data_IF_327156827542
#
_entry.id   IF_327156827542
#
_cell.length_a   1.000
_cell.length_b   1.000
_cell.length_c   1.000
_cell.angle_alpha   90.00
_cell.angle_beta   90.00
_cell.angle_gamma   90.00
#
_symmetry.space_group_name_H-M   'P 1'
#
loop_
_entity.id
_entity.type
_entity.pdbx_description
1 polymer ?
#
# COMPACT_ATOMS: atom_id res chain seq x y z
N UNK A 1 20.80 -4.70 14.76
CA UNK A 1 20.60 -3.08 15.22
C UNK A 1 22.01 -3.41 16.63
N UNK A 2 21.62 -3.67 16.99
CA UNK A 2 22.04 -3.82 18.63
C UNK A 2 23.25 -3.45 18.67
N UNK A 3 24.28 -3.83 17.76
CA UNK A 3 25.80 -3.44 18.13
C UNK A 3 26.32 -2.30 16.83
N UNK A 4 25.49 -2.10 15.77
CA UNK A 4 26.37 -1.63 14.55
C UNK A 4 25.32 -0.35 14.82
N UNK A 5 24.82 0.12 15.17
CA UNK A 5 24.66 1.97 15.48
C UNK A 5 24.45 2.40 17.55
N UNK A 6 24.69 3.55 17.67
CA UNK A 6 24.29 4.38 18.90
C UNK A 6 23.02 4.52 18.80
N UNK A 7 22.27 4.64 17.79
CA UNK A 7 21.21 5.39 17.48
C UNK A 7 20.32 4.34 16.03
N UNK A 8 19.47 3.82 16.44
CA UNK A 8 18.37 3.20 15.79
C UNK A 8 17.90 3.55 14.30
N UNK A 9 17.50 4.72 14.85
CA UNK A 9 17.16 5.33 13.56
C UNK A 9 17.98 6.24 12.75
N UNK A 10 19.22 6.05 12.75
CA UNK A 10 20.19 5.85 11.98
C UNK A 10 20.15 5.05 10.35
N UNK A 11 19.55 3.89 11.46
CA UNK A 11 19.63 2.39 10.05
C UNK A 11 18.17 3.26 9.29
N UNK A 12 17.06 3.53 9.60
CA UNK A 12 15.86 3.85 9.35
C UNK A 12 15.81 4.70 8.71
N UNK A 13 16.66 5.86 8.77
CA UNK A 13 16.97 6.91 8.20
C UNK A 13 18.22 7.16 6.94
N UNK A 14 18.48 5.88 6.71
CA UNK A 14 19.87 5.40 5.60
C UNK A 14 20.88 6.24 6.35
N UNK A 15 20.93 7.04 6.76
CA UNK A 15 22.39 7.60 7.51
C UNK A 15 23.87 6.02 7.49
N UNK A 16 23.44 5.28 7.95
CA UNK A 16 24.24 3.93 8.73
C UNK A 16 23.37 3.21 7.84
N UNK A 17 24.37 2.25 7.04
CA UNK A 17 23.74 0.96 6.40
C UNK A 17 23.70 -0.34 7.45
N UNK A 18 22.52 -1.34 7.14
CA UNK A 18 22.68 -2.21 7.87
C UNK A 18 23.90 -3.25 7.49
N UNK A 19 24.57 -3.26 8.36
CA UNK A 19 25.81 -4.51 7.85
C UNK A 19 25.43 -6.04 8.45
N UNK A 20 24.69 -6.37 9.19
CA UNK A 20 24.40 -7.77 9.17
C UNK A 20 22.98 -7.81 9.72
N UNK A 21 22.44 -9.11 10.37
CA UNK A 21 21.37 -9.27 11.06
C UNK A 21 21.14 -10.75 11.39
N UNK A 22 20.69 -10.49 11.79
CA UNK A 22 20.28 -12.47 12.75
C UNK A 22 19.27 -13.05 11.36
N UNK A 23 19.35 -14.48 11.37
CA UNK A 23 18.39 -15.16 10.57
C UNK A 23 16.66 -15.03 10.53
N UNK A 24 16.06 -14.17 10.54
CA UNK A 24 14.39 -14.40 10.96
C UNK A 24 13.59 -15.57 10.15
N UNK A 25 12.75 -15.95 11.24
CA UNK A 25 11.99 -16.92 11.10
C UNK A 25 10.20 -16.50 11.21
N UNK A 26 9.52 -16.47 10.15
CA UNK A 26 8.16 -15.92 10.75
C UNK A 26 7.04 -17.16 10.32
N UNK A 27 5.83 -16.43 11.71
CA UNK A 27 4.72 -17.73 11.42
C UNK A 27 4.46 -16.05 11.42
N UNK A 28 3.40 -15.85 10.40
CA UNK A 28 2.24 -15.07 9.89
C UNK A 28 0.80 -15.15 10.30
N UNK A 29 0.31 -14.28 11.13
CA UNK A 29 -1.03 -14.34 11.28
C UNK A 29 -2.28 -13.33 10.73
N UNK A 30 -1.49 -12.41 10.02
CA UNK A 30 -2.54 -11.37 9.46
C UNK A 30 -1.63 -11.41 7.62
N UNK A 31 -2.84 -11.59 7.01
CA UNK A 31 -2.69 -10.96 5.36
C UNK A 31 -2.34 -9.55 5.21
N UNK A 32 -1.53 -8.89 5.31
CA UNK A 32 -1.92 -7.41 4.19
C UNK A 32 -0.50 -6.87 3.99
N UNK A 33 0.78 -6.89 4.52
CA UNK A 33 2.24 -6.27 3.85
C UNK A 33 2.97 -7.31 2.94
N UNK A 34 2.74 -8.22 3.36
CA UNK A 34 3.82 -9.49 2.48
C UNK A 34 5.22 -9.97 2.88
N UNK A 35 5.44 -9.31 5.04
CA UNK A 35 6.42 -9.58 5.34
C UNK A 35 7.38 -10.38 5.20
N UNK A 36 6.44 -11.61 4.80
CA UNK A 36 6.91 -13.19 5.09
C UNK A 36 7.68 -13.55 3.62
N UNK A 37 7.69 -12.35 2.96
CA UNK A 37 8.31 -12.65 1.45
C UNK A 37 8.86 -10.78 1.09
N UNK A 38 9.72 -10.16 1.92
CA UNK A 38 9.82 -8.99 2.03
C UNK A 38 11.12 -8.46 2.62
N UNK A 39 11.85 -7.46 2.12
CA UNK A 39 12.96 -7.16 2.78
C UNK A 39 13.10 -5.56 3.70
N UNK A 40 12.07 -5.60 4.10
CA UNK A 40 11.75 -3.80 4.33
C UNK A 40 10.86 -3.94 5.48
N UNK A 41 10.26 -2.90 6.32
CA UNK A 41 9.21 -2.69 7.18
C UNK A 41 9.61 -1.01 7.83
N UNK A 42 8.61 -1.00 8.19
CA UNK A 42 7.88 0.50 8.40
C UNK A 42 8.48 0.98 9.70
N UNK A 43 9.09 2.00 10.38
CA UNK A 43 8.94 1.99 11.81
C UNK A 43 8.63 3.76 11.90
N UNK A 44 7.56 3.81 12.91
CA UNK A 44 7.39 5.48 13.67
C UNK A 44 8.44 5.57 14.79
N UNK A 45 8.64 6.74 15.09
CA UNK A 45 8.92 7.54 16.03
C UNK A 45 8.27 8.52 16.43
N UNK A 46 7.77 8.58 17.76
CA UNK A 46 6.18 9.08 18.16
C UNK A 46 6.69 10.85 18.62
N UNK A 47 7.93 10.64 18.98
CA UNK A 47 8.59 12.03 19.66
C UNK A 47 8.66 13.17 18.44
N UNK A 48 8.68 12.78 17.22
CA UNK A 48 8.97 13.63 15.68
C UNK A 48 7.90 13.15 14.90
N UNK A 49 6.83 12.62 15.04
CA UNK A 49 5.73 12.01 13.86
C UNK A 49 6.47 11.60 12.88
N UNK A 50 7.67 10.99 13.15
CA UNK A 50 8.16 10.16 11.59
C UNK A 50 7.21 8.68 11.94
N UNK A 51 7.15 8.37 10.51
CA UNK A 51 6.96 7.04 10.10
C UNK A 51 7.81 6.71 8.53
N UNK A 52 8.80 6.02 8.64
CA UNK A 52 9.49 6.06 7.27
C UNK A 52 9.76 4.49 7.38
N UNK A 53 9.94 3.87 6.09
CA UNK A 53 10.33 2.49 5.84
C UNK A 53 11.80 2.42 5.54
N UNK A 54 11.99 1.42 5.72
CA UNK A 54 13.26 1.06 5.44
C UNK A 54 13.70 -0.25 5.05
N UNK A 55 14.57 -0.42 4.32
CA UNK A 55 14.87 -2.01 3.38
C UNK A 55 16.65 -2.25 3.45
N UNK A 56 16.65 -3.44 3.67
CA UNK A 56 17.22 -4.21 3.11
C UNK A 56 17.70 -5.66 3.21
N UNK A 57 18.25 -6.33 2.00
CA UNK A 57 18.17 -7.36 1.88
C UNK A 57 18.47 -8.47 2.54
N UNK A 58 19.09 -8.65 3.88
CA UNK A 58 19.95 -9.00 4.89
C UNK A 58 18.54 -9.40 6.00
N UNK A 59 17.43 -8.75 5.85
CA UNK A 59 16.67 -9.05 6.33
C UNK A 59 15.03 -9.41 6.09
N UNK A 60 15.25 -10.39 5.05
CA UNK A 60 14.47 -11.43 4.39
C UNK A 60 14.57 -12.38 5.04
N UNK A 61 13.12 -12.96 5.40
CA UNK A 61 12.93 -14.24 6.35
C UNK A 61 13.84 -15.24 5.57
N UNK A 62 14.25 -16.28 6.51
CA UNK A 62 14.97 -17.31 5.95
C UNK A 62 13.91 -18.35 5.80
N UNK A 63 13.05 -18.25 6.82
CA UNK A 63 11.41 -19.31 6.61
C UNK A 63 10.53 -18.41 7.32
N UNK A 64 9.56 -18.45 6.20
CA UNK A 64 8.20 -17.91 6.42
C UNK A 64 6.94 -19.41 6.73
N UNK A 65 5.88 -19.43 7.75
CA UNK A 65 5.13 -20.57 7.40
C UNK A 65 3.93 -18.99 7.02
N UNK A 66 3.20 -19.58 6.45
CA UNK A 66 1.95 -19.70 5.83
C UNK A 66 0.54 -20.08 6.06
N UNK A 67 -0.10 -20.18 6.56
CA UNK A 67 -1.09 -21.07 6.64
C UNK A 67 -2.43 -20.07 7.11
N UNK A 68 -3.20 -20.27 6.39
CA UNK A 68 -4.44 -19.08 6.27
C UNK A 68 -5.17 -19.27 7.41
N UNK A 69 -5.56 -20.63 8.19
CA UNK A 69 -6.14 -20.69 9.41
C UNK A 69 -5.68 -20.13 10.50
N UNK A 70 -4.33 -19.40 10.68
CA UNK A 70 -3.94 -18.06 11.52
C UNK A 70 -4.99 -16.98 11.37
N UNK A 71 -5.33 -16.65 10.10
CA UNK A 71 -5.92 -15.42 10.19
C UNK A 71 -7.27 -15.70 10.32
N UNK A 72 -8.09 -16.90 10.49
CA UNK A 72 -9.31 -17.06 11.31
C UNK A 72 -9.86 -16.10 12.41
N UNK A 73 -8.92 -15.86 13.13
CA UNK A 73 -9.09 -14.79 14.14
C UNK A 73 -8.98 -13.33 14.19
N UNK A 74 -8.24 -13.42 13.12
CA UNK A 74 -8.41 -11.57 12.43
C UNK A 74 -9.82 -10.88 12.79
N UNK A 75 -9.85 -9.90 13.65
CA UNK A 75 -10.92 -9.05 13.47
C UNK A 75 -11.13 -8.30 11.96
N UNK A 76 -13.08 -8.31 11.87
CA UNK A 76 -13.40 -8.29 9.86
C UNK A 76 -11.88 -6.62 9.71
N UNK A 77 -12.60 -6.17 10.70
CA UNK A 77 -11.36 -4.25 9.98
C UNK A 77 -10.36 -4.33 9.61
N UNK A 78 -9.32 -5.36 10.30
CA UNK A 78 -7.66 -5.68 10.10
C UNK A 78 -7.56 -6.89 8.52
N UNK A 79 -8.93 -7.79 8.83
CA UNK A 79 -8.65 -8.13 7.26
C UNK A 79 -9.39 -7.27 6.19
N UNK A 80 -10.09 -6.51 6.02
CA UNK A 80 -10.39 -5.28 5.10
C UNK A 80 -9.44 -4.20 5.51
N UNK A 81 -9.04 -3.51 6.19
CA UNK A 81 -7.49 -2.96 5.90
C UNK A 81 -6.38 -3.71 5.14
N UNK A 82 -6.45 -5.11 5.65
CA UNK A 82 -4.92 -5.37 5.17
C UNK A 82 -5.14 -6.17 3.24
N UNK A 83 -6.38 -5.68 3.29
CA UNK A 83 -6.61 -6.22 1.61
C UNK A 83 -6.69 -4.74 0.76
N UNK A 84 -7.32 -3.55 1.59
CA UNK A 84 -6.62 -2.41 0.99
C UNK A 84 -5.40 -1.62 1.12
N UNK A 85 -5.17 -2.36 1.74
CA UNK A 85 -3.25 -2.13 2.08
C UNK A 85 -2.95 -2.63 0.79
N UNK A 86 -3.13 -4.04 0.19
CA UNK A 86 -2.20 -4.93 -0.93
C UNK A 86 -3.01 -4.28 -1.77
N UNK A 87 -4.08 -4.10 -2.11
CA UNK A 87 -4.64 -2.91 -3.19
C UNK A 87 -3.52 -2.04 -3.48
N UNK A 88 -3.50 -1.12 -2.41
CA UNK A 88 -2.08 -0.02 -2.96
C UNK A 88 -0.70 -0.58 -2.88
N UNK A 89 -0.31 -1.16 -2.80
CA UNK A 89 0.74 -1.49 -2.45
C UNK A 89 0.96 -2.29 -4.88
N UNK A 90 0.14 -3.01 -5.08
CA UNK A 90 -0.47 -3.25 -6.28
C UNK A 90 -0.37 -1.80 -6.87
N UNK A 91 -1.45 -0.75 -6.95
CA UNK A 91 -1.97 0.47 -7.20
C UNK A 91 -0.97 1.33 -7.55
N UNK A 92 0.26 1.50 -6.34
CA UNK A 92 1.27 2.37 -6.72
C UNK A 92 2.69 1.81 -7.32
N UNK A 93 2.66 0.37 -7.44
CA UNK A 93 3.50 -0.13 -8.46
C UNK A 93 2.63 -0.35 -10.26
N UNK A 94 1.43 -0.31 -9.81
CA UNK A 94 0.65 -0.13 -11.08
C UNK A 94 0.86 0.85 -12.11
N UNK A 95 1.01 2.48 -11.04
CA UNK A 95 0.65 3.91 -11.50
C UNK A 95 2.09 4.50 -11.72
N UNK A 96 2.72 4.18 -11.01
CA UNK A 96 4.14 4.63 -10.84
C UNK A 96 4.87 3.74 -11.24
N UNK A 97 4.80 2.99 -12.28
CA UNK A 97 5.76 2.51 -13.00
C UNK A 97 5.94 2.41 -14.71
N UNK A 98 6.96 1.99 -15.46
CA UNK A 98 6.63 2.17 -16.68
C UNK A 98 5.86 0.61 -16.85
N UNK A 99 5.14 1.07 -17.99
CA UNK A 99 4.06 0.26 -18.78
C UNK A 99 4.35 -0.97 -19.43
N UNK A 100 4.34 -2.45 -18.43
CA UNK A 100 4.65 -3.89 -19.01
C UNK A 100 3.84 -4.46 -18.92
N UNK A 101 2.34 -5.03 -20.18
CA UNK A 101 1.96 -5.79 -20.18
C UNK A 101 1.68 -7.14 -19.77
N UNK A 102 2.53 -7.65 -19.36
CA UNK A 102 2.83 -8.86 -18.44
C UNK A 102 2.61 -8.21 -16.94
N UNK A 103 2.95 -7.42 -16.55
CA UNK A 103 3.12 -7.38 -15.13
C UNK A 103 1.67 -6.31 -14.67
N UNK A 104 1.34 -5.70 -15.83
CA UNK A 104 -0.17 -4.87 -15.60
C UNK A 104 -1.05 -6.33 -15.66
N UNK A 105 -0.98 -7.28 -16.22
CA UNK A 105 -1.99 -8.21 -16.12
C UNK A 105 -1.94 -9.12 -15.00
N UNK A 106 -0.58 -9.16 -14.36
CA UNK A 106 -0.42 -9.58 -13.57
C UNK A 106 -1.06 -8.91 -11.82
N UNK A 107 -1.09 -7.63 -12.21
CA UNK A 107 -1.48 -7.05 -10.88
C UNK A 107 -2.93 -6.89 -11.09
N UNK A 108 -3.20 -6.49 -12.15
CA UNK A 108 -5.13 -6.17 -12.31
C UNK A 108 -5.81 -8.08 -12.16
N UNK A 109 -4.73 -9.06 -12.17
CA UNK A 109 -5.42 -10.74 -11.65
C UNK A 109 -5.73 -10.40 -10.40
N UNK A 110 -4.57 -10.05 -9.84
CA UNK A 110 -4.28 -9.97 -7.81
C UNK A 110 -5.26 -8.89 -7.48
N UNK A 111 -5.21 -7.97 -7.95
CA UNK A 111 -6.08 -6.78 -7.45
C UNK A 111 -7.94 -7.91 -7.86
N UNK A 112 -8.31 -7.82 -8.94
CA UNK A 112 -9.41 -8.98 -9.04
C UNK A 112 -10.03 -10.13 -8.20
N UNK A 113 -8.70 -10.69 -8.24
CA UNK A 113 -8.59 -11.58 -6.98
C UNK A 113 -9.25 -11.23 -5.12
N UNK A 114 -8.27 -10.24 -4.96
CA UNK A 114 -8.89 -9.68 -3.73
C UNK A 114 -9.79 -8.95 -3.66
N UNK A 115 -10.47 -8.12 -4.58
CA UNK A 115 -12.01 -7.56 -4.74
C UNK A 115 -12.86 -8.95 -4.65
N UNK A 116 -12.45 -10.44 -5.61
CA UNK A 116 -13.38 -11.47 -4.84
C UNK A 116 -13.91 -11.61 -3.88
N UNK A 117 -12.61 -12.38 -3.03
CA UNK A 117 -12.40 -13.32 -2.12
C UNK A 117 -12.87 -12.28 -0.58
N UNK A 118 -12.34 -11.26 -0.46
CA UNK A 118 -12.94 -10.15 0.66
C UNK A 118 -14.14 -10.16 0.77
N UNK A 119 -14.85 -10.53 -0.31
CA UNK A 119 -16.61 -10.68 -0.11
C UNK A 119 -16.61 -12.01 0.55
N UNK A 120 -16.17 -12.74 0.06
CA UNK A 120 -16.49 -14.35 0.58
C UNK A 120 -16.17 -14.22 1.90
N UNK A 121 -14.73 -13.55 2.63
CA UNK A 121 -14.33 -13.60 3.84
C UNK A 121 -15.49 -12.88 4.58
N UNK A 122 -16.15 -11.80 4.51
CA UNK A 122 -17.07 -10.77 4.82
C UNK A 122 -18.53 -12.19 4.87
N UNK A 123 -18.70 -12.85 4.00
CA UNK A 123 -20.35 -13.58 4.21
C UNK A 123 -19.34 -14.83 5.25
N UNK A 124 -18.17 -15.59 4.81
CA UNK A 124 -18.00 -16.73 5.99
C UNK A 124 -16.23 -15.97 6.90
N UNK A 125 -15.94 -15.69 7.89
CA UNK A 125 -14.57 -15.56 8.12
C UNK A 125 -13.91 -16.42 8.02
N UNK A 126 -14.10 -17.62 8.13
CA UNK A 126 -13.29 -18.71 8.56
C UNK A 126 -13.36 -19.66 6.79
N UNK A 127 -13.63 -18.90 5.77
CA UNK A 127 -13.45 -19.58 4.41
C UNK A 127 -12.07 -19.69 4.20
N UNK A 128 -11.39 -21.08 4.05
CA UNK A 128 -9.98 -21.17 4.18
C UNK A 128 -9.85 -20.56 2.64
N UNK A 129 -10.54 -21.39 1.32
CA UNK A 129 -9.90 -20.93 0.01
C UNK A 129 -9.65 -19.38 -0.20
N UNK A 130 -11.18 -18.44 -0.06
CA UNK A 130 -10.85 -17.46 0.31
C UNK A 130 -9.93 -16.59 1.14
N UNK A 131 -9.26 -16.95 2.04
CA UNK A 131 -8.22 -16.51 3.37
C UNK A 131 -6.87 -16.82 2.58
N UNK A 132 -6.59 -17.93 1.97
CA UNK A 132 -5.71 -18.49 1.07
C UNK A 132 -5.13 -17.46 -0.66
N UNK A 133 -6.31 -17.00 -1.12
CA UNK A 133 -6.26 -15.95 -1.83
C UNK A 133 -5.70 -14.78 -2.07
N UNK A 134 -6.18 -14.62 -0.70
CA UNK A 134 -6.03 -12.95 0.03
C UNK A 134 -4.41 -13.11 0.68
N UNK A 135 -4.10 -14.16 1.14
CA UNK A 135 -2.89 -14.31 1.82
C UNK A 135 -1.85 -14.51 0.78
N UNK A 136 -2.11 -15.07 -0.61
CA UNK A 136 -1.24 -15.44 -1.64
C UNK A 136 -0.72 -14.02 -2.06
N UNK A 137 -1.94 -13.54 -2.54
CA UNK A 137 -2.20 -11.91 -3.13
C UNK A 137 -1.19 -10.79 -2.45
N UNK A 138 -1.32 -11.01 -0.89
CA UNK A 138 -0.67 -10.07 0.09
C UNK A 138 1.17 -10.01 -0.11
N UNK A 139 0.90 -11.53 -0.27
CA UNK A 139 2.58 -11.86 -0.24
C UNK A 139 3.29 -11.11 -1.18
N UNK A 140 2.95 -11.44 -2.48
CA UNK A 140 2.97 -10.97 -3.85
C UNK A 140 3.08 -9.15 -3.99
N UNK A 141 2.35 -8.68 -3.23
CA UNK A 141 1.98 -7.70 -3.42
C UNK A 141 2.60 -6.36 -3.07
N UNK A 142 3.78 -6.76 -2.42
CA UNK A 142 4.77 -5.55 -2.29
C UNK A 142 6.16 -6.27 -2.27
N UNK A 143 6.53 -7.51 -2.80
CA UNK A 143 7.36 -7.57 -2.97
C UNK A 143 8.78 -7.67 -3.99
N UNK A 144 8.38 -6.77 -4.94
CA UNK A 144 8.65 -6.23 -6.03
C UNK A 144 7.92 -6.98 -7.17
N UNK A 145 7.97 -8.49 -6.96
CA UNK A 145 7.72 -9.61 -8.08
C UNK A 145 7.11 -8.91 -9.36
N UNK A 146 5.87 -7.64 -8.77
CA UNK A 146 4.98 -7.14 -10.11
C UNK A 146 5.86 -6.07 -10.97
N UNK A 147 7.19 -5.35 -10.34
CA UNK A 147 7.62 -4.90 -10.65
C UNK A 147 9.63 -5.24 -11.51
N UNK A 148 9.63 -6.42 -11.89
CA UNK A 148 10.57 -6.68 -12.58
C UNK A 148 10.54 -6.55 -13.90
N UNK A 149 11.55 -5.85 -14.43
CA UNK A 149 12.06 -5.28 -15.61
C UNK A 149 11.49 -3.69 -15.50
N UNK A 150 10.74 -3.35 -14.06
CA UNK A 150 10.70 -1.62 -13.91
C UNK A 150 11.67 -0.90 -13.48
N UNK A 151 11.98 0.73 -13.64
CA UNK A 151 12.63 1.08 -12.57
C UNK A 151 11.72 1.46 -11.24
N UNK A 152 12.69 1.52 -10.32
CA UNK A 152 12.16 1.69 -9.12
C UNK A 152 11.06 2.72 -9.16
N UNK A 153 9.43 2.35 -8.57
CA UNK A 153 8.05 2.71 -8.51
C UNK A 153 8.62 4.18 -7.22
N UNK A 154 7.78 5.32 -7.25
CA UNK A 154 7.21 5.61 -6.18
C UNK A 154 6.03 5.32 -5.58
N UNK A 155 6.04 5.55 -4.28
CA UNK A 155 5.06 5.21 -3.41
C UNK A 155 4.00 6.43 -2.37
N UNK A 156 3.96 7.52 -3.23
CA UNK A 156 3.21 8.76 -3.50
C UNK A 156 1.72 8.54 -2.29
N UNK A 157 0.98 7.51 -2.20
CA UNK A 157 -0.15 7.19 -0.99
C UNK A 157 0.03 7.10 0.30
N UNK A 158 1.71 5.88 0.32
CA UNK A 158 1.71 5.18 1.77
C UNK A 158 2.91 6.60 2.04
N UNK A 159 3.54 7.43 1.26
CA UNK A 159 4.14 8.31 1.86
C UNK A 159 3.15 9.87 2.73
N UNK A 160 2.24 9.93 1.86
CA UNK A 160 1.34 10.50 2.79
C UNK A 160 0.28 10.08 4.03
N UNK A 161 -0.13 8.88 3.71
CA UNK A 161 -0.71 8.05 5.00
C UNK A 161 0.05 7.44 5.58
N UNK A 162 1.29 7.48 5.62
CA UNK A 162 2.68 7.28 6.67
C UNK A 162 2.50 8.82 7.79
N UNK A 163 2.02 10.19 7.16
CA UNK A 163 2.08 11.01 8.10
C UNK A 163 0.73 10.80 8.69
N UNK A 164 -0.48 10.30 8.18
CA UNK A 164 -2.11 10.29 8.95
C UNK A 164 -1.49 9.42 9.67
N UNK A 165 -1.07 8.15 9.65
CA UNK A 165 -0.76 7.24 10.72
C UNK A 165 0.20 7.88 11.65
N UNK A 166 1.36 8.68 11.41
CA UNK A 166 2.02 9.21 12.57
C UNK A 166 1.58 10.43 13.09
N UNK A 167 0.70 10.44 13.24
CA UNK A 167 0.27 12.30 13.51
C UNK A 167 -1.44 11.64 14.60
N UNK A 168 -2.15 10.19 13.74
CA UNK A 168 -3.10 9.61 14.40
C UNK A 168 -3.49 8.70 14.55
N UNK A 169 -2.53 7.90 14.55
CA UNK A 169 -2.59 6.13 14.80
C UNK A 169 -3.71 5.49 14.23
N UNK A 170 -4.01 6.11 12.90
CA UNK A 170 -5.44 5.05 12.06
C UNK A 170 -5.02 4.23 11.81
N UNK A 171 -5.83 3.32 11.29
CA UNK A 171 -5.43 2.10 10.69
C UNK A 171 -4.56 2.46 9.54
N UNK A 172 -3.61 1.31 9.25
CA UNK A 172 -2.87 1.91 7.64
C UNK A 172 -3.65 1.66 6.30
N UNK A 173 -4.22 0.50 6.15
CA UNK A 173 -5.26 0.51 5.22
C UNK A 173 -6.51 1.17 5.07
N UNK A 174 -7.09 1.57 6.17
CA UNK A 174 -8.16 2.53 6.09
C UNK A 174 -7.50 4.12 5.68
N UNK A 175 -6.37 4.81 6.18
CA UNK A 175 -5.82 6.04 5.69
C UNK A 175 -5.77 5.35 4.28
N UNK A 176 -4.85 4.35 3.85
CA UNK A 176 -4.61 4.24 2.36
C UNK A 176 -6.07 4.60 1.10
N UNK A 177 -7.45 3.47 1.86
CA UNK A 177 -8.13 3.63 0.87
C UNK A 177 -9.18 4.95 0.95
N UNK A 178 -8.54 6.11 2.20
CA UNK A 178 -8.99 7.46 2.29
C UNK A 178 -8.55 8.11 1.10
N UNK A 179 -6.68 7.88 1.20
CA UNK A 179 -6.45 8.59 0.28
C UNK A 179 -6.34 8.22 -1.29
N UNK A 180 -6.53 7.06 -1.70
CA UNK A 180 -6.37 6.89 -2.79
C UNK A 180 -7.18 7.44 -4.05
N UNK A 181 -8.86 7.43 -4.03
CA UNK A 181 -9.18 7.76 -5.07
C UNK A 181 -8.68 9.54 -5.06
N UNK A 182 -8.49 10.14 -4.01
CA UNK A 182 -8.10 11.37 -4.20
C UNK A 182 -7.19 11.80 -4.90
N UNK A 183 -6.17 10.98 -4.56
CA UNK A 183 -4.67 10.92 -5.13
C UNK A 183 -5.13 10.67 -6.94
N UNK A 184 -6.02 9.72 -7.01
CA UNK A 184 -5.71 9.63 -8.62
C UNK A 184 -7.18 10.68 -9.21
N UNK A 185 -7.52 11.21 -8.40
CA UNK A 185 -8.50 12.67 -8.95
C UNK A 185 -7.58 13.66 -9.24
N UNK A 186 -6.37 13.78 -8.46
CA UNK A 186 -5.51 14.89 -8.01
C UNK A 186 -4.33 14.78 -9.42
N UNK A 187 -4.25 13.73 -9.99
CA UNK A 187 -2.82 13.72 -10.92
C UNK A 187 -4.02 13.53 -12.18
N UNK A 188 -5.10 12.84 -12.26
CA UNK A 188 -6.20 13.07 -13.03
C UNK A 188 -6.29 14.43 -13.16
N UNK A 189 -6.47 15.65 -12.51
CA UNK A 189 -6.94 17.03 -13.09
C UNK A 189 -5.49 18.25 -12.71
N UNK A 190 -4.33 17.69 -12.79
CA UNK A 190 -2.97 18.58 -12.73
C UNK A 190 -2.18 18.18 -13.37
N UNK A 191 -2.29 16.65 -13.96
CA UNK A 191 -1.30 16.92 -15.37
C UNK A 191 -1.68 17.52 -16.50
N UNK A 192 -0.41 17.45 -17.90
CA UNK A 192 -0.66 18.16 -18.74
C UNK A 192 0.00 17.61 -19.65
N UNK A 193 -0.27 17.80 -21.24
CA UNK A 193 0.59 17.61 -22.19
C UNK A 193 0.49 15.61 -22.23
N UNK A 194 1.63 14.95 -22.60
CA UNK A 194 2.06 13.57 -22.70
C UNK A 194 1.71 12.78 -21.26
N UNK A 195 1.88 13.20 -20.34
CA UNK A 195 1.69 12.64 -18.68
C UNK A 195 0.47 12.85 -18.65
N UNK A 196 -0.61 13.65 -19.27
CA UNK A 196 -1.92 13.34 -18.82
C UNK A 196 -2.32 12.48 -19.59
N UNK A 197 -1.94 11.98 -20.86
CA UNK A 197 -2.84 11.26 -21.75
C UNK A 197 -2.31 9.68 -21.26
N UNK A 198 -1.16 9.80 -20.33
CA UNK A 198 -0.61 8.49 -19.56
C UNK A 198 -1.36 8.09 -18.27
N UNK A 199 -1.43 8.88 -17.43
CA UNK A 199 -2.67 8.90 -16.31
C UNK A 199 -3.57 8.44 -16.81
N UNK A 200 -4.41 8.82 -17.59
CA UNK A 200 -5.91 8.82 -18.43
C UNK A 200 -6.19 7.89 -18.77
N UNK A 201 -5.10 6.77 -19.37
CA UNK A 201 -4.67 5.64 -20.30
C UNK A 201 -4.36 4.45 -19.16
N UNK A 202 -4.09 5.00 -17.90
CA UNK A 202 -3.58 4.16 -16.48
C UNK A 202 -4.86 3.76 -16.15
N UNK A 203 -5.57 4.86 -15.62
CA UNK A 203 -6.87 4.95 -14.81
C UNK A 203 -8.08 3.85 -15.66
N UNK A 204 -8.09 4.20 -16.68
CA UNK A 204 -9.10 3.79 -17.40
C UNK A 204 -8.75 2.29 -18.19
N UNK A 205 -7.64 1.77 -18.00
CA UNK A 205 -6.90 0.78 -18.17
C UNK A 205 -7.48 -0.20 -16.72
N UNK A 206 -6.53 0.15 -16.04
CA UNK A 206 -7.37 -0.16 -14.80
C UNK A 206 -8.98 -0.52 -14.33
N UNK A 207 -9.22 0.39 -14.32
CA UNK A 207 -10.73 0.33 -14.38
C UNK A 207 -11.87 -0.52 -15.15
N UNK A 208 -11.13 -0.52 -16.05
CA UNK A 208 -12.00 -1.49 -17.49
C UNK A 208 -11.68 -3.48 -16.83
N UNK A 209 -10.16 -3.39 -16.38
CA UNK A 209 -9.72 -4.11 -16.21
C UNK A 209 -9.99 -5.29 -14.91
N UNK A 210 -10.07 -4.25 -13.72
CA UNK A 210 -10.65 -4.81 -12.83
C UNK A 210 -12.04 -4.95 -12.31
N UNK A 211 -12.49 -3.93 -12.67
CA UNK A 211 -14.12 -3.52 -12.36
C UNK A 211 -14.82 -3.29 -13.29
N UNK A 212 -14.27 -3.23 -14.51
CA UNK A 212 -15.34 -3.97 -16.15
C UNK A 212 -15.99 -2.40 -15.75
N UNK A 213 -15.85 -1.42 -15.41
CA UNK A 213 -16.17 0.04 -15.78
C UNK A 213 -15.08 1.07 -17.12
N UNK A 214 -16.06 2.12 -17.41
CA UNK A 214 -15.60 2.49 -18.57
C UNK A 214 -14.84 4.16 -17.97
N UNK A 215 -13.81 4.58 -18.77
CA UNK A 215 -13.75 6.31 -18.30
C UNK A 215 -13.27 6.66 -16.71
N UNK A 216 -12.37 7.76 -16.74
CA UNK A 216 -11.79 7.90 -15.76
C UNK A 216 -11.99 7.82 -14.12
N UNK A 217 -13.28 9.10 -14.19
CA UNK A 217 -14.16 9.37 -13.01
C UNK A 217 -15.11 7.48 -12.38
N UNK A 218 -15.30 7.01 -13.91
CA UNK A 218 -15.94 5.55 -13.10
C UNK A 218 -14.52 4.81 -12.56
N UNK A 219 -13.78 4.65 -13.22
CA UNK A 219 -12.52 3.72 -12.26
C UNK A 219 -12.25 4.45 -10.88
N UNK A 220 -11.97 5.74 -10.58
CA UNK A 220 -12.15 6.30 -9.07
C UNK A 220 -13.28 5.70 -8.77
N UNK A 221 -14.60 6.12 -9.14
CA UNK A 221 -15.85 6.00 -8.36
C UNK A 221 -15.50 4.31 -7.93
N UNK A 222 -15.50 3.19 -9.04
CA UNK A 222 -15.90 2.17 -8.44
C UNK A 222 -14.62 1.77 -7.30
N UNK A 223 -13.09 1.75 -7.74
CA UNK A 223 -12.82 2.39 -6.34
C UNK A 223 -13.10 2.33 -5.08
N UNK A 224 -13.67 3.49 -4.86
CA UNK A 224 -14.17 4.65 -3.80
C UNK A 224 -15.07 3.71 -3.54
N UNK A 225 -16.24 2.70 -4.36
CA UNK A 225 -17.58 2.41 -3.72
C UNK A 225 -17.20 1.05 -3.47
N UNK A 226 -16.06 0.26 -4.18
CA UNK A 226 -15.52 -1.17 -3.50
C UNK A 226 -15.21 -0.90 -1.85
N UNK A 227 -14.43 0.25 -1.83
CA UNK A 227 -14.17 0.44 -0.39
C UNK A 227 -15.24 0.51 0.75
N UNK A 228 -16.07 1.17 0.46
CA UNK A 228 -17.55 1.89 0.59
C UNK A 228 -18.42 0.27 1.26
N UNK A 229 -18.46 -0.43 0.14
CA UNK A 229 -19.07 -1.68 -0.19
C UNK A 229 -18.62 -2.82 1.07
N UNK A 230 -17.05 -2.78 1.41
CA UNK A 230 -16.82 -3.68 1.79
C UNK A 230 -16.19 -3.18 3.65
N UNK A 231 -17.13 -1.70 3.65
CA UNK A 231 -16.97 -1.47 5.05
C UNK A 231 -16.12 -0.41 5.41
N UNK A 232 -15.01 -0.29 4.50
CA UNK A 232 -13.75 0.86 4.74
C UNK A 232 -14.72 2.49 5.08
N UNK A 233 -14.13 3.06 6.42
CA UNK A 233 -14.36 4.55 6.04
C UNK A 233 -13.51 5.43 4.60
N UNK A 234 -14.27 5.91 4.31
CA UNK A 234 -13.57 6.87 3.06
C UNK A 234 -13.33 8.11 3.20
N UNK A 235 -13.77 8.68 4.97
CA UNK A 235 -13.24 9.96 4.67
C UNK A 235 -12.08 10.23 6.28
N UNK A 236 -11.79 11.22 6.43
CA UNK A 236 -10.63 11.71 7.01
C UNK A 236 -12.12 12.18 8.74
N UNK A 237 -13.18 12.52 7.88
CA UNK A 237 -14.37 13.16 9.27
C UNK A 237 -14.45 11.30 9.97
N UNK A 238 -15.34 10.25 9.09
CA UNK A 238 -15.49 8.96 9.83
C UNK A 238 -14.41 8.31 10.44
N UNK A 239 -13.43 8.63 10.49
CA UNK A 239 -11.78 8.51 11.52
C UNK A 239 -11.55 9.52 13.04
N UNK A 240 -12.27 10.10 12.83
CA UNK A 240 -12.40 11.56 14.12
C UNK A 240 -11.07 12.44 13.30
N UNK A 241 -10.65 12.61 12.18
CA UNK A 241 -9.75 13.23 11.92
C UNK A 241 -10.35 14.51 11.44
N UNK A 242 -10.12 15.61 11.87
CA UNK A 242 -10.35 17.24 11.40
C UNK A 242 -9.25 17.82 10.53
N UNK A 243 -9.69 18.74 9.68
CA UNK A 243 -8.66 19.33 8.81
C UNK A 243 -7.89 20.77 9.45
N UNK A 244 -7.60 20.47 10.98
CA UNK A 244 -6.88 21.56 11.86
C UNK A 244 -5.52 20.88 11.59
N UNK A 245 -5.01 20.13 11.37
CA UNK A 245 -3.30 19.49 11.25
C UNK A 245 -2.81 19.03 9.73
N UNK A 246 -4.27 19.56 8.57
CA UNK A 246 -3.66 18.57 7.00
C UNK A 246 -2.58 19.49 6.42
N UNK A 247 -1.99 21.06 6.74
CA UNK A 247 -1.00 21.56 6.03
C UNK A 247 -0.03 21.38 6.85
N UNK A 248 0.19 21.06 8.22
CA UNK A 248 1.31 20.44 9.14
C UNK A 248 1.84 19.12 8.54
N UNK A 249 0.89 17.91 8.36
CA UNK A 249 1.30 17.15 7.96
C UNK A 249 1.64 17.18 6.39
N UNK A 250 1.34 17.88 5.41
CA UNK A 250 1.37 18.08 4.11
C UNK A 250 2.99 18.38 4.07
N UNK A 251 2.85 19.54 5.06
CA UNK A 251 4.18 19.81 4.97
C UNK A 251 5.74 19.18 5.25
N UNK A 252 5.53 18.51 6.51
CA UNK A 252 6.48 17.39 7.35
C UNK A 252 6.64 16.01 6.36
N UNK A 253 5.37 15.55 5.52
CA UNK A 253 5.65 14.51 4.39
C UNK A 253 6.79 15.46 3.36
N UNK A 254 6.72 16.49 2.85
CA UNK A 254 7.26 16.89 1.72
C UNK A 254 8.90 17.15 2.21
N UNK A 255 8.41 17.43 3.22
CA UNK A 255 10.33 17.85 4.09
C UNK A 255 10.94 16.51 4.05
N UNK A 256 10.40 15.20 5.02
CA UNK A 256 10.77 14.40 5.20
C UNK A 256 10.83 13.22 4.36
N UNK A 257 9.82 12.66 2.99
CA UNK A 257 10.13 11.99 2.01
C UNK A 257 10.22 12.68 0.40
N UNK A 258 10.61 14.08 0.65
CA UNK A 258 11.09 14.90 -0.59
C UNK A 258 10.21 15.18 -1.61
N UNK A 259 8.69 15.05 -0.93
CA UNK A 259 7.73 14.93 -2.12
C UNK A 259 7.42 16.59 -2.07
N UNK A 260 7.32 16.90 -3.51
CA UNK A 260 7.38 18.41 -3.70
C UNK A 260 5.70 18.77 -4.38
N UNK A 261 5.35 20.07 -5.27
CA UNK A 261 4.02 19.77 -6.36
C UNK A 261 4.59 19.13 -7.06
N UNK A 262 5.78 19.24 -7.41
CA UNK A 262 5.91 18.58 -8.70
C UNK A 262 6.10 17.08 -9.09
N UNK A 263 6.43 16.33 -8.10
CA UNK A 263 6.21 15.29 -7.78
C UNK A 263 4.92 13.83 -7.91
N UNK A 264 4.44 14.07 -9.54
CA UNK A 264 4.08 13.00 -9.66
C UNK A 264 4.54 12.14 -10.57
N UNK A 265 4.91 10.88 -9.94
CA UNK A 265 5.71 9.89 -10.32
C UNK A 265 4.98 9.18 -11.42
N UNK A 266 5.05 9.78 -12.15
CA UNK A 266 4.42 8.83 -13.73
C UNK A 266 6.04 8.65 -14.88
N UNK A 267 5.78 7.34 -15.00
CA UNK A 267 6.96 6.91 -15.55
C UNK A 267 6.12 6.31 -16.92
#
# INVERSE_FOLDING_TARGET
VYDQVEEAWDIVRGIKPTTAAVPIVDIITMAATGSEYDMGGVISRTETNDKLAYFSPLVFPAVSFIDPTYTFSVPVKHTLAGVADCINHIMESYFCSEHIDMNDAFMEGAVRSLVKNVKKVLVNPEDYDARAEIFYATTLGCNGIYCLGHSPSGWPMHAMEHALSAYYDITHGEGLAIITPRWMRHILTHTTGELREQVVERIEKFGKHVFGVEGCEASIQAIHDFYREIGIPMTLKEVGIDDSRLGEMAKHVAELEGLDEAWVPLY
#
